data_IF_410778046529
#
_entry.id   IF_410778046529
#
_cell.length_a   1.000
_cell.length_b   1.000
_cell.length_c   1.000
_cell.angle_alpha   90.00
_cell.angle_beta   90.00
_cell.angle_gamma   90.00
#
_symmetry.space_group_name_H-M   'P 1'
#
loop_
_entity.id
_entity.type
_entity.pdbx_description
1 polymer ?
#
# COMPACT_ATOMS: atom_id res chain seq x y z
N UNK A 1 -1.59 -6.52 19.75
CA UNK A 1 -2.13 -5.59 19.05
C UNK A 1 -3.04 -4.16 19.27
N UNK A 2 -3.32 -2.91 18.76
CA UNK A 2 -3.62 -2.03 19.05
C UNK A 2 -5.23 -1.60 19.16
N UNK A 3 -5.92 -1.99 19.83
CA UNK A 3 -7.28 -1.55 19.69
C UNK A 3 -8.15 -0.44 19.49
N UNK A 4 -8.49 0.01 18.80
CA UNK A 4 -9.07 1.34 18.54
C UNK A 4 -10.73 1.23 18.12
N UNK A 5 -11.52 1.86 19.53
CA UNK A 5 -13.36 1.40 19.29
C UNK A 5 -13.80 3.00 19.04
N UNK A 6 -14.28 3.16 18.33
CA UNK A 6 -15.44 4.17 17.82
C UNK A 6 -16.84 4.40 18.72
N UNK A 7 -17.15 5.00 19.74
CA UNK A 7 -18.57 5.00 20.01
C UNK A 7 -19.11 6.47 19.59
N UNK A 8 -20.43 6.51 19.02
CA UNK A 8 -21.67 7.04 18.45
C UNK A 8 -22.33 6.89 19.38
N UNK A 9 -22.68 8.08 20.43
CA UNK A 9 -23.76 8.32 21.41
C UNK A 9 -25.11 9.71 20.77
N UNK A 10 -24.62 9.08 19.23
CA UNK A 10 -26.14 10.23 18.98
C UNK A 10 -27.15 9.42 18.44
N UNK A 11 -27.87 10.17 19.46
CA UNK A 11 -29.84 9.60 18.92
C UNK A 11 -30.81 10.11 17.79
N UNK A 12 -30.43 8.94 16.54
CA UNK A 12 -30.93 9.03 15.78
C UNK A 12 -32.42 8.16 15.57
N UNK A 13 -33.76 8.93 15.47
CA UNK A 13 -34.60 8.43 15.60
C UNK A 13 -35.03 7.01 15.58
N UNK A 14 -35.02 6.33 16.73
CA UNK A 14 -35.46 5.03 17.13
C UNK A 14 -33.90 3.49 16.92
N UNK A 15 -32.58 4.48 16.19
CA UNK A 15 -31.61 3.71 16.06
C UNK A 15 -30.68 3.10 17.62
N UNK A 16 -30.32 2.38 17.94
CA UNK A 16 -29.31 2.02 19.19
C UNK A 16 -27.84 2.48 19.18
N UNK A 17 -27.26 3.45 20.06
CA UNK A 17 -25.77 4.02 20.09
C UNK A 17 -25.54 2.91 19.32
N UNK A 18 -24.20 3.43 18.31
CA UNK A 18 -22.76 2.40 17.44
C UNK A 18 -22.21 2.79 17.78
N UNK A 19 -21.69 1.26 18.42
CA UNK A 19 -20.23 0.87 18.68
C UNK A 19 -19.16 0.47 17.96
N UNK A 20 -18.51 0.43 17.59
CA UNK A 20 -17.34 -0.23 16.41
C UNK A 20 -16.15 -0.57 16.86
N UNK A 21 -15.58 -1.60 16.82
CA UNK A 21 -14.41 -1.99 17.32
C UNK A 21 -13.43 -2.50 16.00
N UNK A 22 -12.00 -2.05 15.84
CA UNK A 22 -10.75 -2.14 15.25
C UNK A 22 -9.54 -2.81 16.11
N UNK A 23 -9.53 -3.52 15.38
CA UNK A 23 -7.65 -4.81 15.65
C UNK A 23 -8.27 -5.41 14.91
N UNK A 24 -6.08 -5.26 14.28
CA UNK A 24 -6.04 -6.04 13.29
C UNK A 24 -4.60 -6.54 13.82
N UNK A 25 -3.97 -7.84 13.34
CA UNK A 25 -3.05 -8.13 14.08
C UNK A 25 -1.81 -8.62 12.93
N UNK A 26 -2.56 -8.76 11.46
CA UNK A 26 -1.34 -9.04 10.55
C UNK A 26 -1.01 -7.88 9.72
N UNK A 27 -1.04 -6.55 10.19
CA UNK A 27 -0.58 -5.46 10.31
C UNK A 27 -1.11 -4.90 8.53
N UNK A 28 0.09 -4.40 7.53
CA UNK A 28 -0.68 -4.23 6.53
C UNK A 28 -1.31 -5.33 5.68
N UNK A 29 -0.82 -6.68 5.91
CA UNK A 29 -1.41 -7.32 5.37
C UNK A 29 -2.96 -7.51 5.37
N UNK A 30 -3.47 -7.10 6.85
CA UNK A 30 -4.95 -7.14 6.96
C UNK A 30 -5.26 -5.83 6.06
N UNK A 31 -4.81 -4.72 5.94
CA UNK A 31 -5.36 -3.90 5.47
C UNK A 31 -5.25 -4.08 3.77
N UNK A 32 -4.63 -4.79 3.37
CA UNK A 32 -4.63 -4.52 1.88
C UNK A 32 -5.61 -5.74 1.45
N UNK A 33 -5.83 -7.15 2.31
CA UNK A 33 -7.37 -7.57 2.15
C UNK A 33 -8.38 -7.30 2.30
N UNK A 34 -8.17 -6.10 3.46
CA UNK A 34 -9.28 -5.18 3.70
C UNK A 34 -10.17 -4.42 2.25
N UNK A 35 -8.98 -3.53 1.79
CA UNK A 35 -9.17 -2.56 0.47
C UNK A 35 -9.51 -3.41 -0.79
N UNK A 36 -8.29 -4.70 -1.13
CA UNK A 36 -9.27 -5.66 -1.93
C UNK A 36 -10.74 -6.20 -1.99
N UNK A 37 -10.90 -6.23 -0.81
CA UNK A 37 -12.53 -6.99 -0.73
C UNK A 37 -13.71 -6.02 -0.85
N UNK A 38 -13.27 -4.64 -0.26
CA UNK A 38 -14.08 -3.16 -0.25
C UNK A 38 -13.98 -2.92 -1.78
N UNK A 39 -13.95 -3.27 -3.06
CA UNK A 39 -13.28 -3.26 -4.34
C UNK A 39 -13.80 -3.76 -4.82
N UNK A 40 -14.79 -5.66 -4.05
CA UNK A 40 -15.18 -6.36 -4.87
C UNK A 40 -14.45 -7.23 -5.97
N UNK A 41 -13.56 -6.92 -6.39
CA UNK A 41 -12.50 -7.50 -7.26
C UNK A 41 -11.86 -9.20 -6.74
N UNK A 42 -11.72 -9.88 -7.98
CA UNK A 42 -11.02 -11.25 -7.97
C UNK A 42 -9.28 -11.26 -7.73
N UNK A 43 -8.92 -11.65 -6.79
CA UNK A 43 -7.28 -11.94 -6.46
C UNK A 43 -6.87 -12.67 -7.76
N UNK A 44 -5.72 -12.26 -8.26
CA UNK A 44 -4.98 -13.05 -9.16
C UNK A 44 -3.70 -13.55 -8.44
N UNK A 45 -3.09 -13.21 -7.52
CA UNK A 45 -2.18 -13.72 -6.52
C UNK A 45 -2.76 -14.03 -5.10
N UNK A 46 -2.41 -15.74 -5.15
CA UNK A 46 -3.80 -16.12 -3.65
C UNK A 46 -3.34 -15.48 -2.35
N UNK A 47 -1.67 -15.80 -2.21
CA UNK A 47 -1.39 -14.76 -0.61
C UNK A 47 -1.54 -13.08 -1.35
N UNK A 48 -1.33 -12.28 -0.54
CA UNK A 48 -0.60 -11.27 -0.16
C UNK A 48 0.50 -11.20 -0.20
N UNK A 49 1.33 -10.06 -0.96
CA UNK A 49 3.20 -10.35 -0.73
C UNK A 49 3.44 -9.19 0.31
N UNK A 50 3.80 -9.87 1.44
CA UNK A 50 4.42 -8.67 2.36
C UNK A 50 5.78 -8.85 2.69
N UNK A 51 6.56 -7.87 2.86
CA UNK A 51 8.02 -7.62 3.51
C UNK A 51 8.18 -6.65 3.66
N UNK A 52 9.51 -6.51 4.67
CA UNK A 52 9.52 -5.37 5.87
C UNK A 52 10.89 -5.05 5.66
N UNK A 53 11.65 -4.09 5.39
CA UNK A 53 13.24 -3.91 6.20
C UNK A 53 13.52 -2.81 6.66
N UNK A 54 14.42 -3.06 7.74
CA UNK A 54 15.37 -1.07 8.59
C UNK A 54 16.20 -1.04 8.27
N UNK A 55 16.38 0.09 8.00
CA UNK A 55 18.31 0.55 8.20
C UNK A 55 18.16 1.53 9.13
N UNK A 56 19.26 0.49 10.66
CA UNK A 56 19.06 1.39 11.64
C UNK A 56 20.32 2.55 11.57
N UNK A 57 21.13 2.45 10.88
CA UNK A 57 21.95 3.82 10.71
C UNK A 57 21.71 4.65 10.06
N UNK A 58 20.75 4.91 9.12
CA UNK A 58 19.91 5.70 8.09
C UNK A 58 18.45 6.17 9.44
N UNK A 59 18.38 5.51 10.26
CA UNK A 59 16.95 5.51 11.15
C UNK A 59 15.82 5.45 10.28
N UNK A 60 15.63 4.55 9.00
CA UNK A 60 14.83 4.24 8.04
C UNK A 60 14.15 2.71 8.23
N UNK A 61 12.59 2.67 8.52
CA UNK A 61 12.03 1.49 8.01
C UNK A 61 11.17 1.72 6.79
N UNK A 62 11.13 0.35 6.27
CA UNK A 62 9.83 0.12 5.62
C UNK A 62 8.77 -0.72 5.81
N UNK A 63 7.92 -1.23 5.63
CA UNK A 63 6.51 -2.28 5.56
C UNK A 63 6.21 -1.76 4.40
N UNK A 64 5.85 -2.91 3.02
CA UNK A 64 4.95 -3.11 2.03
C UNK A 64 4.32 -4.07 2.17
N UNK A 65 2.79 -4.11 1.89
CA UNK A 65 1.89 -5.21 1.44
C UNK A 65 1.03 -4.65 0.27
N UNK A 66 1.12 -6.03 -0.63
CA UNK A 66 0.68 -5.53 -1.74
C UNK A 66 -0.01 -6.54 -2.49
N UNK A 67 -1.12 -6.88 -3.32
CA UNK A 67 -1.61 -7.96 -4.03
C UNK A 67 -2.36 -7.28 -5.25
N UNK A 68 -2.33 -8.12 -6.64
CA UNK A 68 -2.90 -7.86 -7.86
C UNK A 68 -4.03 -8.47 -7.96
N UNK A 69 -5.02 -7.81 -8.79
CA UNK A 69 -6.65 -8.48 -8.70
C UNK A 69 -7.28 -8.03 -10.42
N UNK A 70 -7.79 -8.82 -10.42
CA UNK A 70 -8.65 -8.81 -11.92
C UNK A 70 -9.05 -7.23 -12.28
N UNK A 71 -8.76 -5.91 -11.49
CA UNK A 71 -9.27 -4.62 -11.98
C UNK A 71 -7.80 -4.11 -12.88
N UNK A 72 -8.68 -3.24 -13.65
CA UNK A 72 -7.91 -2.59 -14.23
C UNK A 72 -7.26 -0.92 -13.48
N UNK A 73 -8.12 -0.61 -11.84
CA UNK A 73 -7.13 0.32 -11.58
C UNK A 73 -6.29 0.18 -10.55
N UNK A 74 -5.04 0.94 -10.78
CA UNK A 74 -3.94 0.91 -9.22
C UNK A 74 -4.96 1.64 -8.10
N UNK A 75 -4.04 1.39 -7.03
CA UNK A 75 -4.65 1.85 -5.58
C UNK A 75 -3.58 1.32 -4.80
N UNK A 76 -2.87 2.76 -4.55
CA UNK A 76 -1.65 2.83 -3.72
C UNK A 76 -2.07 3.46 -2.55
N UNK A 77 -1.65 3.00 -1.56
CA UNK A 77 -1.74 4.33 -0.15
C UNK A 77 -0.56 3.82 0.54
N UNK A 78 -0.32 5.44 0.66
CA UNK A 78 1.14 5.65 1.29
C UNK A 78 1.30 6.70 2.56
N UNK A 79 2.28 5.78 3.62
CA UNK A 79 2.33 6.23 4.71
C UNK A 79 3.51 6.87 4.93
N UNK A 80 3.91 7.55 5.67
CA UNK A 80 5.21 8.45 6.64
C UNK A 80 4.99 8.23 7.97
N UNK A 81 5.57 8.01 9.03
CA UNK A 81 5.50 7.77 10.42
C UNK A 81 3.62 7.94 10.73
N UNK A 82 2.91 6.71 10.15
CA UNK A 82 1.34 6.68 10.74
C UNK A 82 0.81 7.79 9.71
N UNK A 83 1.43 8.86 9.19
CA UNK A 83 0.64 9.87 8.62
C UNK A 83 0.03 9.29 6.95
N UNK A 84 -1.27 9.39 6.57
CA UNK A 84 -1.26 9.39 5.11
C UNK A 84 -0.84 10.43 3.99
N UNK A 85 0.11 9.88 3.44
CA UNK A 85 0.73 10.57 1.91
C UNK A 85 -0.25 10.55 0.74
N UNK A 86 -1.62 11.27 1.11
CA UNK A 86 -2.19 11.09 -0.44
C UNK A 86 -2.04 11.61 -1.74
N UNK A 87 -1.32 12.79 -1.52
CA UNK A 87 -0.05 12.98 -2.87
C UNK A 87 1.16 12.88 -3.11
N UNK A 88 1.41 11.17 -2.62
CA UNK A 88 2.63 10.72 -2.85
C UNK A 88 3.97 10.90 -1.82
N UNK A 89 4.78 11.32 -2.19
CA UNK A 89 6.13 11.44 -1.92
C UNK A 89 7.04 10.83 -2.75
N UNK A 90 7.90 10.66 -2.04
CA UNK A 90 10.03 10.18 -2.58
C UNK A 90 9.87 8.35 -2.22
N UNK A 91 8.95 8.35 -1.27
CA UNK A 91 8.52 6.58 -1.05
C UNK A 91 7.61 6.22 -2.25
N UNK A 92 6.68 6.70 -2.68
CA UNK A 92 6.10 6.51 -3.79
C UNK A 92 6.23 5.96 -4.83
N UNK A 93 7.56 7.16 -5.34
CA UNK A 93 7.79 6.96 -6.51
C UNK A 93 9.19 6.36 -6.67
N UNK A 94 10.05 6.08 -5.22
CA UNK A 94 11.07 4.81 -5.25
C UNK A 94 10.40 3.56 -5.23
N UNK A 95 8.83 3.15 -4.99
CA UNK A 95 7.98 2.43 -5.13
C UNK A 95 7.68 1.86 -6.32
N UNK A 96 7.23 2.78 -7.38
CA UNK A 96 6.84 2.68 -8.61
C UNK A 96 7.92 2.71 -9.34
N UNK A 97 9.22 2.63 -9.38
CA UNK A 97 10.47 2.86 -10.18
C UNK A 97 11.40 1.39 -9.82
N UNK A 98 11.09 0.97 -8.76
CA UNK A 98 11.63 0.10 -8.63
C UNK A 98 10.91 -1.62 -8.75
N UNK A 99 9.70 -0.97 -8.54
CA UNK A 99 8.69 -2.24 -8.65
C UNK A 99 8.49 -2.42 -10.36
N UNK A 100 9.04 -1.52 -11.65
CA UNK A 100 8.78 -1.57 -12.42
C UNK A 100 9.70 -2.31 -13.40
N UNK A 101 11.37 -1.59 -12.23
CA UNK A 101 12.38 -2.12 -12.95
C UNK A 101 12.52 -3.59 -12.67
N UNK A 102 12.09 -4.07 -11.39
CA UNK A 102 12.36 -5.75 -11.01
C UNK A 102 11.12 -6.62 -11.97
N UNK A 103 10.37 -6.36 -11.86
CA UNK A 103 9.47 -6.96 -13.12
C UNK A 103 9.80 -7.19 -14.51
N UNK A 104 10.46 -6.04 -14.87
CA UNK A 104 11.25 -6.05 -16.19
C UNK A 104 12.36 -6.91 -16.34
N UNK A 105 13.24 -6.79 -15.27
CA UNK A 105 14.49 -7.77 -15.27
C UNK A 105 14.02 -9.13 -15.01
N UNK A 106 13.13 -9.04 -14.41
CA UNK A 106 12.90 -11.19 -13.42
C UNK A 106 12.02 -11.21 -15.12
N UNK A 107 11.09 -10.56 -15.90
CA UNK A 107 11.14 -10.86 -17.23
C UNK A 107 12.23 -11.21 -18.32
N UNK A 108 12.61 -10.42 -18.66
CA UNK A 108 13.74 -10.58 -19.06
C UNK A 108 15.02 -11.34 -18.80
N UNK A 109 15.22 -11.98 -17.41
CA UNK A 109 15.90 -13.44 -17.18
C UNK A 109 15.24 -14.08 -17.21
N UNK A 110 13.86 -14.13 -17.19
CA UNK A 110 12.60 -15.43 -17.36
C UNK A 110 12.05 -15.91 -18.76
N UNK A 111 12.85 -14.81 -19.80
CA UNK A 111 12.80 -14.63 -21.00
C UNK A 111 10.89 -15.23 -21.68
N UNK A 112 10.81 -14.14 -20.33
CA UNK A 112 9.44 -13.83 -20.75
C UNK A 112 8.92 -12.69 -21.70
N UNK A 113 9.83 -11.87 -21.89
CA UNK A 113 9.92 -10.85 -22.76
C UNK A 113 11.46 -11.18 -23.44
N UNK A 114 11.32 -11.08 -25.14
CA UNK A 114 12.41 -12.20 -25.63
C UNK A 114 13.49 -10.42 -26.12
N UNK A 115 14.68 -9.86 -26.38
CA UNK A 115 15.45 -9.36 -26.68
C UNK A 115 14.56 -8.25 -27.50
N UNK A 116 14.29 -8.59 -28.39
CA UNK A 116 13.32 -7.73 -29.08
C UNK A 116 11.93 -6.58 -28.79
N UNK A 117 11.48 -7.62 -28.03
CA UNK A 117 10.45 -6.70 -26.95
C UNK A 117 10.16 -5.63 -26.30
N UNK A 118 9.65 -4.61 -26.51
CA UNK A 118 9.26 -3.13 -25.56
C UNK A 118 9.68 -4.12 -24.29
N UNK A 119 10.04 -3.25 -23.44
CA UNK A 119 9.71 -2.99 -21.78
C UNK A 119 8.27 -3.11 -21.53
N UNK A 120 7.79 -3.80 -19.98
CA UNK A 120 6.26 -3.39 -19.35
C UNK A 120 6.58 -1.64 -19.36
N UNK A 121 5.37 -0.47 -19.36
CA UNK A 121 5.25 0.07 -19.22
C UNK A 121 5.17 -0.17 -17.45
N UNK A 122 5.20 1.22 -16.46
CA UNK A 122 5.03 1.17 -15.21
C UNK A 122 3.42 0.86 -15.04
N UNK A 123 2.37 1.72 -15.86
CA UNK A 123 0.87 1.62 -16.02
C UNK A 123 0.98 -0.26 -16.02
N UNK A 124 1.63 -0.45 -17.20
CA UNK A 124 1.59 -2.25 -17.25
C UNK A 124 1.45 -3.06 -16.38
N UNK A 125 2.79 -3.16 -15.30
CA UNK A 125 2.86 -3.54 -14.09
C UNK A 125 1.86 -3.44 -13.10
N UNK A 126 1.28 -1.87 -12.60
CA UNK A 126 0.39 -1.67 -11.91
C UNK A 126 -0.48 -1.81 -11.91
N UNK A 127 -1.50 -2.12 -13.22
CA UNK A 127 -2.61 -2.52 -13.61
C UNK A 127 -3.51 -3.17 -12.71
N UNK A 128 -4.31 -3.16 -11.65
CA UNK A 128 -5.03 -4.16 -11.19
C UNK A 128 -4.02 -4.51 -9.32
N UNK A 129 -3.11 -3.79 -9.09
CA UNK A 129 -2.15 -3.45 -7.87
C UNK A 129 -2.91 -2.83 -7.11
N UNK A 130 -3.52 -3.28 -5.71
CA UNK A 130 -3.75 -2.69 -4.56
C UNK A 130 -2.63 -3.03 -3.66
N UNK A 131 -1.97 -1.84 -3.04
CA UNK A 131 -0.88 -1.75 -1.99
C UNK A 131 -0.42 -0.73 -1.25
N UNK A 132 -0.35 -0.83 -0.16
CA UNK A 132 0.12 -0.07 1.22
C UNK A 132 1.25 0.25 1.35
N UNK A 133 2.31 1.26 1.60
CA UNK A 133 3.34 1.71 1.97
C UNK A 133 3.49 2.37 2.88
N UNK A 134 4.00 1.99 3.85
CA UNK A 134 4.66 2.11 5.50
C UNK A 134 5.95 2.78 5.18
N UNK A 135 6.40 4.16 5.28
CA UNK A 135 8.07 4.12 6.00
C UNK A 135 8.08 4.58 7.44
N UNK A 136 8.67 4.77 8.05
CA UNK A 136 8.79 5.48 9.37
C UNK A 136 10.09 5.72 9.06
N UNK A 137 10.52 7.18 9.44
CA UNK A 137 11.31 7.96 9.07
C UNK A 137 11.99 8.78 10.43
N UNK A 138 13.75 9.07 10.97
CA UNK A 138 13.75 9.68 12.47
C UNK A 138 13.23 10.80 12.34
N UNK A 139 14.24 11.66 10.73
CA UNK A 139 13.55 13.06 10.31
C UNK A 139 13.00 13.06 9.21
N UNK A 140 11.32 13.10 9.20
CA UNK A 140 10.88 13.00 7.89
C UNK A 140 11.02 14.31 7.40
N UNK A 141 10.78 14.95 6.00
CA UNK A 141 10.66 15.71 6.03
C UNK A 141 8.97 16.01 4.89
N UNK A 142 8.00 16.70 5.07
CA UNK A 142 7.39 16.98 4.80
C UNK A 142 6.83 18.25 3.78
N UNK A 143 6.37 18.15 2.37
CA UNK A 143 6.14 19.78 2.07
C UNK A 143 4.28 20.26 2.94
N UNK A 144 4.60 21.00 3.27
CA UNK A 144 3.57 21.95 3.43
C UNK A 144 3.20 21.31 5.09
N UNK A 145 2.13 22.22 5.96
CA UNK A 145 1.71 22.05 7.41
C UNK A 145 0.64 21.04 7.14
N UNK A 146 0.05 20.87 6.07
CA UNK A 146 -0.86 19.31 6.18
C UNK A 146 -0.18 18.09 5.79
N UNK A 147 0.68 17.70 5.67
CA UNK A 147 1.76 16.76 5.41
C UNK A 147 1.38 15.37 4.57
N UNK A 148 0.57 16.24 3.36
CA UNK A 148 -0.08 15.90 2.22
C UNK A 148 0.87 14.48 1.44
N UNK A 149 2.01 15.54 0.97
CA UNK A 149 3.44 14.99 0.22
C UNK A 149 4.80 14.53 1.14
N UNK A 150 5.73 13.66 0.96
CA UNK A 150 6.90 13.13 1.50
C UNK A 150 8.34 13.97 0.50
#
# INVERSE_FOLDING_TARGET
GLALTLHDEREEDGAEHRTEKFLYERGLVDYVEHLVKAKKTEVVNADVIAFESEDTVKKISLEVAMQWTTSYTESVHTYANTINTHEGGTHEEGFRAALTTLVNRYARENKLLREKDENLTGDDVREGLTAVISVKLGEPQFEGQTKTKL
#
